data_IF_360570105559
#
_entry.id   IF_360570105559
#
_cell.length_a   1.000
_cell.length_b   1.000
_cell.length_c   1.000
_cell.angle_alpha   90.00
_cell.angle_beta   90.00
_cell.angle_gamma   90.00
#
_symmetry.space_group_name_H-M   'P 1'
#
loop_
_entity.id
_entity.type
_entity.pdbx_description
1 polymer ?
#
# COMPACT_ATOMS: atom_id res chain seq x y z
N UNK A 1 9.57 15.37 -18.97
CA UNK A 1 8.57 14.55 -18.27
C UNK A 1 8.57 13.67 -17.81
N UNK A 2 9.82 12.41 -17.53
CA UNK A 2 10.29 11.53 -16.89
C UNK A 2 10.56 12.10 -16.06
N UNK A 3 11.12 13.04 -15.36
CA UNK A 3 11.75 13.74 -13.95
C UNK A 3 10.20 14.33 -13.70
N UNK A 4 9.24 14.42 -13.87
CA UNK A 4 8.03 15.15 -13.56
C UNK A 4 7.87 14.30 -12.74
N UNK A 5 7.31 13.18 -13.27
CA UNK A 5 6.53 12.05 -13.03
C UNK A 5 7.50 11.17 -12.36
N UNK A 6 8.66 10.91 -11.97
CA UNK A 6 9.13 10.07 -10.94
C UNK A 6 9.17 11.27 -9.58
N UNK A 7 9.27 12.48 -9.77
CA UNK A 7 9.26 13.76 -8.85
C UNK A 7 7.78 13.15 -7.98
N UNK A 8 6.67 13.03 -8.88
CA UNK A 8 5.08 12.44 -8.63
C UNK A 8 4.80 11.46 -8.04
N UNK A 9 5.94 10.56 -8.44
CA UNK A 9 5.57 9.07 -7.66
C UNK A 9 6.70 8.99 -6.68
N UNK A 10 7.53 9.65 -6.41
CA UNK A 10 8.08 9.60 -4.74
C UNK A 10 7.47 10.62 -3.81
N UNK A 11 6.81 11.64 -4.27
CA UNK A 11 6.09 12.96 -3.05
C UNK A 11 4.47 12.50 -2.41
N UNK A 12 4.05 11.09 -3.69
CA UNK A 12 2.81 10.47 -3.57
C UNK A 12 3.02 9.76 -2.49
N UNK A 13 4.27 8.75 -2.89
CA UNK A 13 4.65 7.87 -2.02
C UNK A 13 4.83 7.85 -0.86
N UNK A 14 5.55 9.18 -0.45
CA UNK A 14 5.59 9.68 0.96
C UNK A 14 4.59 9.74 1.72
N UNK A 15 3.75 10.72 1.14
CA UNK A 15 1.93 10.89 1.82
C UNK A 15 1.69 10.03 1.82
N UNK A 16 1.43 8.95 1.44
CA UNK A 16 0.66 7.87 1.92
C UNK A 16 1.56 6.99 3.04
N UNK A 17 2.68 6.97 2.32
CA UNK A 17 3.34 5.89 3.78
C UNK A 17 3.18 6.74 5.07
N UNK A 18 2.97 7.99 5.53
CA UNK A 18 2.78 8.90 6.46
C UNK A 18 1.43 8.65 6.48
N UNK A 19 0.14 9.06 6.14
CA UNK A 19 -0.72 8.66 6.25
C UNK A 19 -1.55 7.10 6.40
N UNK A 20 -0.83 5.95 6.35
CA UNK A 20 -1.49 4.71 6.20
C UNK A 20 -0.10 3.81 7.26
N UNK A 21 1.44 4.93 7.48
CA UNK A 21 1.89 3.94 8.38
C UNK A 21 3.05 2.73 7.72
N UNK A 22 2.89 2.63 6.78
CA UNK A 22 3.36 1.32 5.72
C UNK A 22 4.91 2.17 5.40
N UNK A 23 5.61 1.37 5.44
CA UNK A 23 7.11 2.28 4.82
C UNK A 23 6.88 2.62 3.54
N UNK A 24 7.47 3.28 3.14
CA UNK A 24 7.23 3.84 2.07
C UNK A 24 8.12 3.20 0.61
N UNK A 25 9.01 2.47 0.98
CA UNK A 25 9.51 1.25 -0.06
C UNK A 25 8.53 0.53 -0.32
N UNK A 26 7.74 -0.05 -0.02
CA UNK A 26 6.34 -1.16 0.13
C UNK A 26 5.60 -0.08 -0.75
N UNK A 27 5.42 0.90 -0.31
CA UNK A 27 4.00 2.16 -1.03
C UNK A 27 4.70 2.19 -2.80
N UNK A 28 6.16 2.76 -2.45
CA UNK A 28 6.56 3.03 -4.06
C UNK A 28 6.70 1.88 -5.09
N UNK A 29 6.68 0.15 -4.63
CA UNK A 29 6.91 -0.76 -5.17
C UNK A 29 5.51 -0.76 -5.89
N UNK A 30 4.25 -0.17 -5.26
CA UNK A 30 3.47 -0.56 -6.15
C UNK A 30 3.33 0.48 -7.15
N UNK A 31 4.08 1.46 -7.64
CA UNK A 31 4.03 2.40 -8.78
C UNK A 31 4.83 2.03 -9.76
N UNK A 32 4.81 1.83 -11.01
CA UNK A 32 5.58 1.89 -12.25
C UNK A 32 5.54 2.91 -12.84
N UNK A 33 6.85 3.08 -13.62
CA UNK A 33 6.35 4.80 -14.44
C UNK A 33 6.54 4.22 -16.07
N UNK A 34 5.94 4.30 -16.71
CA UNK A 34 5.83 3.93 -17.69
C UNK A 34 6.15 5.53 -18.34
N UNK A 35 7.97 5.39 -18.81
CA UNK A 35 9.03 6.37 -19.24
C UNK A 35 8.10 7.01 -20.56
N UNK A 36 8.26 8.38 -21.07
CA UNK A 36 8.26 8.96 -22.22
C UNK A 36 9.50 9.09 -22.97
N UNK A 37 9.48 8.61 -24.36
CA UNK A 37 10.51 8.50 -25.07
C UNK A 37 9.80 9.30 -26.65
N UNK A 38 11.19 9.48 -27.66
CA UNK A 38 11.03 10.41 -28.44
C UNK A 38 9.78 10.48 -29.20
N UNK A 39 9.63 8.81 -29.70
CA UNK A 39 8.01 8.46 -30.21
C UNK A 39 6.77 8.75 -29.72
N UNK A 40 7.21 8.51 -27.99
CA UNK A 40 5.95 9.06 -27.17
C UNK A 40 6.53 10.07 -26.00
N UNK A 41 5.81 10.93 -26.49
CA UNK A 41 6.30 11.88 -25.39
C UNK A 41 5.47 11.88 -23.98
N UNK A 42 4.59 10.87 -23.73
CA UNK A 42 3.54 10.67 -22.62
C UNK A 42 3.99 9.67 -21.76
N UNK A 43 4.57 10.34 -20.66
CA UNK A 43 4.84 9.23 -19.55
C UNK A 43 3.84 8.95 -18.67
N UNK A 44 3.31 7.97 -18.05
CA UNK A 44 2.06 7.41 -17.31
C UNK A 44 2.72 6.62 -16.35
N UNK A 45 1.90 6.73 -14.80
CA UNK A 45 2.17 6.16 -13.82
C UNK A 45 1.32 5.47 -13.42
N UNK A 46 1.33 3.97 -13.35
CA UNK A 46 0.66 3.02 -13.19
C UNK A 46 0.72 2.51 -11.69
N UNK A 47 -0.73 2.34 -10.97
CA UNK A 47 -0.41 2.10 -9.59
C UNK A 47 -1.39 1.13 -9.36
N UNK A 48 -0.85 0.26 -8.54
CA UNK A 48 -1.87 -1.02 -7.92
C UNK A 48 -2.20 -0.80 -6.57
N UNK A 49 -3.36 -0.24 -6.68
CA UNK A 49 -4.24 0.22 -5.51
C UNK A 49 -4.65 -0.75 -4.76
N UNK A 50 -4.48 -2.09 -4.50
CA UNK A 50 -5.39 -3.36 -3.99
C UNK A 50 -4.31 -3.23 -2.62
N UNK A 51 -5.58 -3.96 -1.48
CA UNK A 51 -4.52 -3.51 -0.11
C UNK A 51 -3.54 -4.32 0.03
N UNK A 52 -2.87 -3.92 1.07
CA UNK A 52 -1.62 -4.96 1.96
C UNK A 52 -1.70 -5.71 2.88
N UNK A 53 -1.14 -6.94 2.70
CA UNK A 53 -1.35 -7.73 3.63
C UNK A 53 -0.77 -7.50 4.64
N UNK A 54 -0.76 -7.43 6.17
CA UNK A 54 -0.36 -7.33 7.16
C UNK A 54 1.63 -7.77 7.18
N UNK A 55 1.54 -9.18 6.73
CA UNK A 55 1.98 -9.99 7.03
C UNK A 55 3.64 -9.59 5.68
N UNK A 56 3.34 -8.41 5.17
CA UNK A 56 4.02 -7.86 4.44
C UNK A 56 5.16 -6.60 5.00
N UNK A 57 4.77 -6.16 6.23
CA UNK A 57 5.28 -5.46 7.25
C UNK A 57 6.53 -5.45 8.44
N UNK A 58 6.72 -7.27 7.82
CA UNK A 58 7.36 -7.79 9.00
C UNK A 58 6.33 -8.08 10.39
N UNK A 59 6.75 -8.83 11.08
CA UNK A 59 5.89 -9.08 12.47
C UNK A 59 6.77 -9.66 13.23
N UNK A 60 6.10 -8.82 15.26
CA UNK A 60 6.42 -9.32 16.21
C UNK A 60 5.86 -9.57 17.16
N UNK A 61 5.69 -10.52 17.35
CA UNK A 61 5.00 -11.07 18.55
C UNK A 61 5.11 -10.94 20.02
N UNK A 62 4.33 -10.17 20.55
CA UNK A 62 4.23 -9.76 21.59
C UNK A 62 3.74 -10.90 22.63
N UNK A 63 4.43 -11.91 23.17
CA UNK A 63 3.88 -12.95 23.90
C UNK A 63 3.16 -14.27 23.58
N UNK A 64 3.11 -15.26 23.92
CA UNK A 64 2.48 -16.32 23.27
C UNK A 64 1.19 -16.89 24.27
N UNK A 65 -0.03 -15.75 24.55
CA UNK A 65 -1.08 -15.87 24.83
C UNK A 65 -1.97 -15.80 23.83
N UNK A 66 -3.05 -16.64 24.36
CA UNK A 66 -4.99 -16.67 23.52
C UNK A 66 -4.78 -14.61 23.51
N UNK A 67 -5.02 -14.20 23.86
CA UNK A 67 -5.36 -12.57 23.68
C UNK A 67 -3.55 -11.89 23.02
N UNK A 68 -2.68 -12.48 22.15
CA UNK A 68 -1.49 -11.64 22.38
C UNK A 68 -2.13 -11.00 21.18
N UNK A 69 -1.11 -9.81 21.18
CA UNK A 69 -1.34 -8.24 20.37
C UNK A 69 0.11 -8.72 19.32
N UNK A 70 -0.54 -8.95 17.61
CA UNK A 70 0.14 -9.17 16.85
C UNK A 70 0.92 -7.93 16.70
N UNK A 71 2.06 -7.53 16.88
CA UNK A 71 2.84 -6.26 15.78
C UNK A 71 3.12 -7.00 14.51
N UNK A 72 2.54 -5.75 13.29
CA UNK A 72 3.08 -6.08 11.98
C UNK A 72 3.64 -4.16 11.79
N UNK A 73 4.47 -4.22 11.74
CA UNK A 73 5.25 -2.75 11.66
C UNK A 73 5.35 -1.97 12.57
N UNK A 74 4.36 -1.16 12.29
CA UNK A 74 3.59 -0.04 13.53
C UNK A 74 2.17 -0.21 13.91
N UNK A 75 1.62 -1.23 13.34
CA UNK A 75 0.29 -1.37 13.95
C UNK A 75 0.44 -2.90 14.35
N UNK A 76 -0.64 -2.25 15.36
CA UNK A 76 -1.24 -3.73 16.01
C UNK A 76 -2.50 -4.56 15.93
N UNK A 77 -2.46 -5.80 16.16
CA UNK A 77 -3.81 -6.05 15.40
C UNK A 77 -3.78 -7.35 16.79
N UNK A 78 -5.18 -6.88 17.78
CA UNK A 78 -5.81 -8.01 18.87
C UNK A 78 -6.16 -9.15 18.32
N UNK A 79 -6.25 -10.16 19.12
CA UNK A 79 -6.36 -11.48 18.77
C UNK A 79 -6.04 -12.29 17.33
N UNK A 80 -4.57 -11.79 16.94
CA UNK A 80 -4.34 -11.99 15.60
C UNK A 80 -3.09 -12.78 15.61
N UNK A 81 -3.13 -13.76 15.04
CA UNK A 81 -2.11 -14.88 14.76
C UNK A 81 -1.28 -15.39 13.33
N UNK A 82 -0.21 -15.91 13.07
CA UNK A 82 -0.08 -16.36 11.86
C UNK A 82 0.05 -17.69 11.34
N UNK A 83 -0.54 -18.10 10.20
CA UNK A 83 -1.23 -19.28 9.49
C UNK A 83 -0.66 -19.39 8.06
N UNK A 84 -0.22 -20.71 8.11
CA UNK A 84 -0.07 -21.23 6.42
C UNK A 84 -1.08 -21.62 6.04
N UNK A 85 -1.78 -20.64 4.61
CA UNK A 85 -2.91 -20.92 3.90
C UNK A 85 -2.56 -22.37 2.79
N UNK A 86 -3.66 -22.91 2.74
CA UNK A 86 -3.49 -24.04 1.66
C UNK A 86 -2.92 -23.88 0.46
N UNK A 87 -2.37 -22.58 0.00
CA UNK A 87 -1.83 -22.13 -0.98
C UNK A 87 -0.11 -22.16 -0.74
N UNK A 88 0.07 -22.09 0.65
CA UNK A 88 1.29 -22.23 1.00
C UNK A 88 1.99 -21.21 1.67
N UNK A 89 1.29 -20.17 1.46
CA UNK A 89 1.39 -18.73 2.07
C UNK A 89 1.29 -18.55 3.37
N UNK A 90 1.82 -18.09 3.95
CA UNK A 90 2.02 -17.56 5.59
C UNK A 90 0.97 -16.17 5.17
N UNK A 91 0.04 -15.89 6.53
CA UNK A 91 -0.85 -14.99 6.59
C UNK A 91 -1.34 -14.50 8.27
N UNK A 92 -1.37 -13.08 8.48
CA UNK A 92 -1.77 -13.04 9.25
C UNK A 92 -3.20 -13.29 9.30
N UNK A 93 -3.39 -13.74 9.97
CA UNK A 93 -4.90 -14.05 10.58
C UNK A 93 -5.56 -13.15 11.91
N UNK A 94 -6.94 -13.22 11.98
CA UNK A 94 -7.73 -11.63 13.43
C UNK A 94 -9.08 -12.50 13.47
N UNK A 95 -9.08 -13.23 14.65
CA UNK A 95 -10.22 -13.45 14.76
C UNK A 95 -11.73 -12.23 15.22
N UNK A 96 -12.51 -12.69 14.78
CA UNK A 96 -13.27 -11.50 15.02
C UNK A 96 -14.01 -11.50 16.16
N UNK A 97 -14.82 -10.54 16.88
CA UNK A 97 -15.14 -10.63 18.61
C UNK A 97 -16.23 -11.49 18.45
N UNK A 98 -17.05 -11.66 17.63
CA UNK A 98 -18.54 -11.85 17.31
C UNK A 98 -18.80 -13.67 16.59
N UNK A 99 -18.93 -14.39 16.70
CA UNK A 99 -19.77 -15.64 15.92
C UNK A 99 -21.43 -15.12 15.56
N UNK A 100 -21.35 -14.55 14.41
CA UNK A 100 -22.81 -14.12 14.20
C UNK A 100 -23.97 -14.82 14.50
N UNK A 101 -23.68 -16.30 14.92
CA UNK A 101 -24.94 -17.56 15.21
C UNK A 101 -24.16 -18.18 16.99
N UNK A 102 -24.63 -17.62 18.00
CA UNK A 102 -24.92 -18.40 19.10
C UNK A 102 -26.49 -18.97 19.14
N UNK A 103 -26.54 -19.62 17.98
CA UNK A 103 -28.18 -20.60 18.32
C UNK A 103 -27.90 -21.97 18.65
N UNK A 104 -28.22 -22.46 19.69
CA UNK A 104 -28.35 -23.63 20.02
C UNK A 104 -27.65 -24.31 21.24
N UNK A 105 -27.87 -25.54 22.18
CA UNK A 105 -27.56 -26.37 23.15
C UNK A 105 -26.86 -27.38 22.07
N UNK A 106 -25.73 -27.38 22.59
CA UNK A 106 -25.00 -29.17 22.46
C UNK A 106 -25.65 -30.19 22.78
N UNK A 107 -25.31 -31.72 22.38
CA UNK A 107 -25.79 -32.92 22.66
C UNK A 107 -26.41 -32.95 23.93
N UNK A 108 -25.51 -31.86 24.69
CA UNK A 108 -25.59 -32.16 26.29
C UNK A 108 -26.02 -30.94 26.80
N UNK A 109 -27.11 -30.41 26.52
CA UNK A 109 -27.51 -28.82 27.11
C UNK A 109 -26.38 -27.76 26.53
N UNK A 110 -25.33 -27.85 26.42
CA UNK A 110 -24.51 -26.34 27.03
C UNK A 110 -24.69 -25.97 25.70
N UNK A 111 -24.15 -24.12 26.23
CA UNK A 111 -24.51 -23.30 25.29
C UNK A 111 -22.60 -23.69 24.07
N UNK A 112 -23.35 -23.96 22.83
CA UNK A 112 -22.43 -24.41 21.85
C UNK A 112 -21.62 -23.33 21.25
N UNK A 113 -20.24 -23.77 21.80
CA UNK A 113 -18.88 -23.30 21.44
C UNK A 113 -18.39 -23.18 20.10
N UNK A 114 -19.03 -21.99 19.22
CA UNK A 114 -18.76 -21.99 17.87
C UNK A 114 -17.28 -21.26 17.97
N UNK A 115 -16.73 -21.87 16.69
CA UNK A 115 -15.41 -21.07 16.44
C UNK A 115 -15.49 -19.85 16.20
N UNK A 116 -14.69 -18.44 16.19
CA UNK A 116 -14.98 -17.30 15.76
C UNK A 116 -14.46 -17.48 14.58
N UNK A 117 -15.10 -16.49 13.47
CA UNK A 117 -14.86 -15.88 11.84
C UNK A 117 -13.49 -15.48 12.45
N UNK A 118 -12.18 -15.99 11.40
CA UNK A 118 -10.96 -15.68 10.68
C UNK A 118 -10.90 -14.85 9.66
N UNK A 119 -10.26 -13.88 9.39
CA UNK A 119 -9.88 -12.88 8.54
C UNK A 119 -8.35 -12.61 8.37
N UNK A 120 -8.30 -12.49 6.86
CA UNK A 120 -6.79 -12.31 6.40
C UNK A 120 -6.55 -10.60 6.96
N UNK A 121 -5.99 -10.46 7.95
CA UNK A 121 -5.52 -8.60 8.22
C UNK A 121 -4.94 -8.42 6.91
N UNK A 122 -5.91 -7.29 6.07
CA UNK A 122 -5.02 -6.07 5.16
C UNK A 122 -4.96 -4.86 5.56
N UNK A 123 -4.44 -4.14 5.21
CA UNK A 123 -4.22 -2.67 5.38
C UNK A 123 -5.27 -1.65 4.09
N UNK A 124 -5.86 -1.28 4.34
CA UNK A 124 -6.63 -0.20 3.31
C UNK A 124 -5.68 0.50 3.03
N UNK A 125 -5.81 0.34 1.19
CA UNK A 125 -4.47 1.36 0.51
C UNK A 125 -5.43 1.81 -0.65
N UNK A 126 -6.42 1.38 -0.99
CA UNK A 126 -6.70 1.80 -2.33
C UNK A 126 -7.30 3.77 -2.35
N UNK A 127 -7.81 3.83 -1.64
CA UNK A 127 -8.50 5.42 -1.00
C UNK A 127 -7.18 6.42 -1.21
N UNK A 128 -6.51 5.89 -0.18
CA UNK A 128 -5.11 7.37 -0.21
C UNK A 128 -4.08 6.90 -0.97
N UNK A 129 -4.07 5.87 -1.85
CA UNK A 129 -3.49 6.02 -3.34
C UNK A 129 -3.92 6.48 -4.52
N UNK A 130 -5.34 6.73 -4.10
CA UNK A 130 -6.04 7.27 -5.40
C UNK A 130 -5.92 8.65 -5.36
N UNK A 131 -6.15 9.20 -3.68
CA UNK A 131 -5.99 10.82 -3.61
C UNK A 131 -5.21 11.17 -3.39
N UNK A 132 -3.81 10.39 -3.14
CA UNK A 132 -2.73 11.33 -2.81
C UNK A 132 -1.65 11.40 -4.38
N UNK A 133 -1.87 10.16 -5.21
CA UNK A 133 -1.53 10.65 -6.73
C UNK A 133 -2.40 11.42 -7.65
N UNK A 134 -3.83 11.75 -7.35
CA UNK A 134 -4.70 12.21 -8.61
C UNK A 134 -3.99 14.02 -8.14
N UNK A 135 -4.16 13.98 -6.87
CA UNK A 135 -3.86 15.64 -5.90
C UNK A 135 -2.02 15.76 -6.40
N UNK A 136 -1.04 14.90 -6.10
CA UNK A 136 0.42 15.41 -6.37
C UNK A 136 0.86 15.35 -7.95
N UNK A 137 -0.06 14.70 -9.26
CA UNK A 137 0.54 14.70 -10.55
C UNK A 137 -0.10 15.97 -10.80
N UNK A 138 -1.25 16.31 -10.56
CA UNK A 138 -2.06 17.56 -11.14
C UNK A 138 -1.13 18.60 -10.53
N UNK A 139 -0.85 19.08 -9.21
CA UNK A 139 -0.20 19.91 -8.79
C UNK A 139 1.63 19.73 -8.71
N UNK A 140 2.20 18.73 -9.29
CA UNK A 140 3.51 18.93 -9.61
C UNK A 140 3.85 19.23 -11.07
N UNK A 141 2.93 18.49 -11.86
CA UNK A 141 2.62 19.17 -12.80
C UNK A 141 2.70 20.23 -13.61
N UNK A 142 1.65 20.93 -12.67
CA UNK A 142 1.90 22.69 -13.01
C UNK A 142 3.03 23.43 -12.43
N UNK A 143 3.72 22.52 -11.23
CA UNK A 143 4.80 23.21 -10.35
C UNK A 143 6.16 23.55 -11.35
N UNK A 144 5.69 22.13 -11.66
CA UNK A 144 7.32 21.41 -12.09
C UNK A 144 7.50 21.48 -14.11
N UNK A 145 6.17 21.20 -14.05
CA UNK A 145 6.15 20.80 -16.07
C UNK A 145 7.32 21.78 -16.54
N UNK A 146 6.83 23.74 -16.72
CA UNK A 146 7.08 24.78 -17.14
C UNK A 146 8.45 24.80 -17.13
N UNK A 147 9.16 24.46 -15.29
CA UNK A 147 10.16 24.71 -15.51
C UNK A 147 11.35 23.46 -16.18
N UNK A 148 10.79 22.48 -16.13
CA UNK A 148 11.72 21.09 -16.67
C UNK A 148 11.67 21.41 -18.37
N UNK A 149 10.46 21.88 -18.79
CA UNK A 149 10.41 22.17 -20.61
C UNK A 149 11.48 23.29 -21.06
N UNK A 150 11.45 24.52 -19.80
CA UNK A 150 11.90 25.34 -20.21
C UNK A 150 13.76 24.89 -20.38
N UNK A 151 14.21 24.51 -19.33
CA UNK A 151 15.36 23.90 -19.14
C UNK A 151 15.57 23.06 -20.41
N UNK A 152 15.30 21.87 -20.84
CA UNK A 152 15.17 20.73 -21.94
C UNK A 152 15.37 21.87 -22.94
N UNK A 153 14.24 22.62 -23.26
CA UNK A 153 14.62 23.70 -24.19
C UNK A 153 15.85 24.41 -24.76
N UNK A 154 16.31 25.16 -23.67
CA UNK A 154 17.64 26.02 -23.56
C UNK A 154 18.75 24.95 -23.83
N UNK A 155 18.60 23.96 -23.32
CA UNK A 155 19.53 22.64 -23.41
C UNK A 155 20.03 22.19 -24.88
N UNK A 156 18.52 22.00 -25.90
CA UNK A 156 18.63 21.73 -27.10
C UNK A 156 19.19 22.94 -27.86
N UNK A 157 18.81 24.34 -27.77
CA UNK A 157 19.01 25.26 -28.22
C UNK A 157 20.57 25.34 -28.01
N UNK A 158 21.11 25.30 -26.92
CA UNK A 158 22.90 25.03 -26.72
C UNK A 158 23.48 24.29 -27.64
N UNK A 159 22.72 23.40 -27.96
CA UNK A 159 23.74 21.69 -28.99
C UNK A 159 23.54 22.29 -30.04
N UNK A 160 21.89 22.89 -30.61
CA UNK A 160 22.21 23.42 -32.04
C UNK A 160 23.04 24.40 -32.58
N UNK A 161 23.26 25.22 -31.40
CA UNK A 161 24.10 27.15 -31.68
C UNK A 161 25.25 26.59 -31.28
N UNK A 162 26.20 25.49 -31.04
CA UNK A 162 27.25 25.39 -30.89
C UNK A 162 27.81 24.56 -31.97
N UNK A 163 27.18 24.03 -32.59
CA UNK A 163 27.24 23.46 -34.16
C UNK A 163 27.50 24.23 -34.96
#
# INVERSE_FOLDING_TARGET
MNRVAATAINQSSSQVARETRVPRKLVKERSRLKRATVRNPNAKIIVNRGDLPAIKLGIRMLGHRPNSILKAGQHRYQRAFIQRLNNGRWHVMQRLPEARYAKGNDDKGRKKRNRLPIQVVKIPMAVPLKQAFDENVNRIRRERLPKELSYALKQQLRIVIKR
#
